data_IF_839981511936
#
_entry.id   IF_839981511936
#
_cell.length_a   1.000
_cell.length_b   1.000
_cell.length_c   1.000
_cell.angle_alpha   90.00
_cell.angle_beta   90.00
_cell.angle_gamma   90.00
#
_symmetry.space_group_name_H-M   'P 1'
#
loop_
_entity.id
_entity.type
_entity.pdbx_description
1 polymer ?
#
# COMPACT_ATOMS: atom_id res chain seq x y z
N UNK A 1 -21.68 13.53 4.31
CA UNK A 1 -21.97 12.78 3.85
C UNK A 1 -20.84 11.47 4.53
N UNK A 2 -21.68 10.63 5.22
CA UNK A 2 -21.75 9.66 5.76
C UNK A 2 -21.38 8.37 4.90
N UNK A 3 -20.20 8.00 4.43
CA UNK A 3 -19.60 7.50 3.25
C UNK A 3 -20.66 5.48 4.18
N UNK A 4 -20.82 4.73 3.64
CA UNK A 4 -21.70 3.18 3.71
C UNK A 4 -19.99 2.61 3.90
N UNK A 5 -19.10 3.06 3.86
CA UNK A 5 -17.86 2.01 3.78
C UNK A 5 -16.74 2.67 2.90
N UNK A 6 -16.04 2.65 3.27
CA UNK A 6 -14.54 3.05 2.90
C UNK A 6 -13.85 2.06 1.92
N UNK A 7 -13.36 2.51 0.31
CA UNK A 7 -12.75 2.03 -0.80
C UNK A 7 -11.39 2.08 -0.65
N UNK A 8 -10.27 1.15 -0.13
CA UNK A 8 -8.84 1.73 0.56
C UNK A 8 -8.01 0.21 -0.36
N UNK A 9 -7.12 1.34 -0.24
CA UNK A 9 -5.69 -0.01 -1.18
C UNK A 9 -4.37 0.56 -0.63
N UNK A 10 -4.06 -0.97 -0.81
CA UNK A 10 -2.54 -1.07 0.14
C UNK A 10 -1.40 -1.74 -0.73
N UNK A 11 -0.22 -1.32 -0.62
CA UNK A 11 0.89 -1.53 -1.10
C UNK A 11 1.93 -1.13 -0.38
N UNK A 12 3.54 -1.38 -0.35
CA UNK A 12 4.47 -1.27 -0.14
C UNK A 12 5.76 -0.92 -1.23
N UNK A 13 6.71 -0.23 -0.37
CA UNK A 13 7.39 0.28 -1.64
C UNK A 13 8.81 0.64 -0.67
N UNK A 14 10.10 0.26 -1.64
CA UNK A 14 11.28 0.17 -1.02
C UNK A 14 11.88 1.80 -1.12
N UNK A 15 12.33 2.49 -0.02
CA UNK A 15 13.31 3.26 -0.72
C UNK A 15 14.91 3.25 0.21
N UNK A 16 15.87 3.41 -1.04
CA UNK A 16 17.06 2.93 -0.84
C UNK A 16 17.73 3.99 0.39
N UNK A 17 18.54 3.43 0.95
CA UNK A 17 19.09 3.56 2.05
C UNK A 17 21.01 4.48 1.31
N UNK A 18 20.97 5.68 1.60
CA UNK A 18 22.37 5.90 0.89
C UNK A 18 23.71 5.77 2.26
N UNK A 19 23.53 4.50 2.37
CA UNK A 19 24.44 3.97 3.34
C UNK A 19 25.73 3.46 3.42
N UNK A 20 26.37 3.20 1.92
CA UNK A 20 27.39 3.08 1.06
C UNK A 20 27.96 4.00 -0.01
N UNK A 21 28.93 4.52 0.53
CA UNK A 21 29.51 5.15 -0.68
C UNK A 21 30.16 3.88 -2.30
N UNK A 22 29.89 4.09 -3.57
CA UNK A 22 29.42 3.20 -4.45
C UNK A 22 31.05 3.34 -4.80
N UNK A 23 32.01 4.18 -4.21
CA UNK A 23 33.33 4.80 -3.92
C UNK A 23 34.38 3.44 -3.14
N UNK A 24 33.43 2.60 -2.13
CA UNK A 24 34.04 2.10 -0.68
C UNK A 24 33.65 0.65 -1.77
N UNK A 25 33.00 0.67 -2.62
CA UNK A 25 32.52 -0.99 -2.97
C UNK A 25 33.44 -0.78 -4.27
N UNK A 26 33.83 -0.05 -5.08
CA UNK A 26 34.47 0.05 -6.54
C UNK A 26 36.34 -0.59 -5.38
N UNK A 27 36.10 0.60 -4.28
CA UNK A 27 37.93 0.70 -3.92
C UNK A 27 38.10 -0.94 -3.59
N UNK A 28 37.01 -1.80 -2.86
CA UNK A 28 37.33 -2.98 -2.57
C UNK A 28 36.86 -4.66 -3.76
N UNK A 29 36.55 -3.53 -4.69
CA UNK A 29 36.42 -4.52 -5.69
C UNK A 29 35.59 -5.58 -5.25
N UNK A 30 34.42 -5.68 -4.55
CA UNK A 30 33.37 -6.32 -4.45
C UNK A 30 31.71 -5.36 -5.29
N UNK A 31 31.34 -6.02 -5.73
CA UNK A 31 29.64 -5.47 -6.14
C UNK A 31 29.33 -5.86 -4.89
N UNK A 32 28.99 -5.17 -3.84
CA UNK A 32 27.59 -4.96 -3.13
C UNK A 32 26.83 -5.50 -3.46
N UNK A 33 25.87 -6.84 -3.76
CA UNK A 33 24.68 -6.84 -3.64
C UNK A 33 23.28 -6.89 -2.69
N UNK A 34 24.09 -6.26 -1.50
CA UNK A 34 22.96 -5.63 -0.57
C UNK A 34 22.29 -4.67 -0.95
N UNK A 35 21.34 -4.51 -1.55
CA UNK A 35 20.15 -3.36 -1.91
C UNK A 35 19.81 -3.12 -0.03
N UNK A 36 20.06 -2.07 0.00
CA UNK A 36 19.92 -1.43 1.25
C UNK A 36 18.65 -0.40 1.47
N UNK A 37 17.77 -0.74 0.91
CA UNK A 37 16.81 -0.40 1.71
C UNK A 37 15.45 -0.74 2.73
N UNK A 38 14.72 0.49 3.19
CA UNK A 38 13.66 0.23 4.12
C UNK A 38 12.64 0.19 3.55
N UNK A 39 11.32 -0.21 3.73
CA UNK A 39 10.07 -0.83 3.46
C UNK A 39 8.95 0.30 3.87
N UNK A 40 8.20 1.10 3.19
CA UNK A 40 7.13 1.76 3.66
C UNK A 40 5.75 0.99 3.08
N UNK A 41 4.74 0.76 4.13
CA UNK A 41 3.75 0.01 3.38
C UNK A 41 2.85 1.24 4.17
N UNK A 42 1.45 1.39 3.37
CA UNK A 42 0.71 2.62 3.18
C UNK A 42 -0.86 1.60 3.00
N UNK A 43 -1.74 2.48 3.66
CA UNK A 43 -2.97 1.99 3.53
C UNK A 43 -3.87 3.13 3.00
N UNK A 44 -4.21 3.95 1.69
CA UNK A 44 -4.56 4.74 1.24
C UNK A 44 -6.63 4.48 1.31
N UNK A 45 -7.17 5.98 1.16
CA UNK A 45 -8.80 5.92 0.79
C UNK A 45 -8.54 6.37 -0.87
N UNK A 46 -9.09 5.20 -1.71
CA UNK A 46 -9.19 5.15 -3.07
C UNK A 46 -9.74 6.53 -3.34
N UNK A 47 -10.73 6.95 -2.75
CA UNK A 47 -11.52 8.39 -3.61
C UNK A 47 -10.52 9.55 -3.62
N UNK A 48 -10.18 9.80 -2.15
CA UNK A 48 -9.13 10.75 -2.06
C UNK A 48 -7.63 11.00 -2.69
N UNK A 49 -7.40 9.14 -2.12
CA UNK A 49 -5.64 9.61 -2.32
C UNK A 49 -5.03 9.49 -1.27
N UNK A 50 -5.54 9.55 0.00
CA UNK A 50 -5.10 10.46 1.54
C UNK A 50 -4.69 9.00 2.05
N UNK A 51 -3.22 9.21 2.56
CA UNK A 51 -2.92 8.16 3.34
C UNK A 51 -3.47 7.68 4.82
N UNK A 52 -4.21 7.17 5.11
CA UNK A 52 -4.94 6.78 6.00
C UNK A 52 -4.10 5.95 7.32
N UNK A 53 -3.02 5.88 7.08
CA UNK A 53 -2.23 4.84 8.28
C UNK A 53 -1.40 4.11 7.39
N UNK A 54 0.14 4.04 8.31
CA UNK A 54 1.49 3.52 7.55
C UNK A 54 2.20 2.87 8.36
N UNK A 55 3.01 1.74 8.01
CA UNK A 55 4.01 1.14 8.52
C UNK A 55 5.28 1.13 7.79
N UNK A 56 6.48 1.21 8.76
CA UNK A 56 7.70 1.13 8.48
C UNK A 56 8.59 -0.14 8.95
N UNK A 57 8.95 -0.63 7.85
CA UNK A 57 9.75 -2.18 8.36
C UNK A 57 10.63 -2.23 7.34
N UNK A 58 12.31 -3.02 7.91
CA UNK A 58 13.25 -3.31 7.08
C UNK A 58 12.56 -4.29 6.35
N UNK A 59 14.07 -4.49 4.88
CA UNK A 59 13.64 -5.06 3.95
C UNK A 59 13.20 -6.48 3.86
N UNK A 60 13.59 -7.45 4.87
CA UNK A 60 13.48 -8.73 5.34
C UNK A 60 11.97 -8.89 5.73
N UNK A 61 11.32 -7.68 6.16
CA UNK A 61 10.24 -7.92 6.75
C UNK A 61 9.06 -8.68 6.02
N UNK A 62 8.16 -9.67 6.31
CA UNK A 62 7.62 -9.92 5.19
C UNK A 62 6.00 -9.05 5.19
N UNK A 63 5.53 -8.55 4.06
CA UNK A 63 4.36 -7.21 4.44
C UNK A 63 3.40 -8.28 4.69
N UNK A 64 2.99 -9.61 4.64
CA UNK A 64 1.50 -10.11 5.16
C UNK A 64 1.14 -10.12 6.51
N UNK A 65 2.20 -9.71 7.28
CA UNK A 65 2.11 -9.35 8.55
C UNK A 65 1.97 -7.69 8.73
N UNK A 66 2.38 -6.83 8.48
CA UNK A 66 1.35 -5.21 8.43
C UNK A 66 0.17 -5.23 8.50
N UNK A 67 -0.17 -5.87 7.18
CA UNK A 67 -1.77 -5.82 6.74
C UNK A 67 -2.85 -5.37 7.79
N UNK A 68 -2.88 -6.37 8.86
CA UNK A 68 -3.74 -6.26 9.66
C UNK A 68 -3.73 -5.06 10.41
N UNK A 69 -1.56 -4.88 10.97
CA UNK A 69 -1.72 -3.72 11.40
C UNK A 69 -2.13 -2.51 10.42
N UNK A 70 -2.14 -2.10 9.44
CA UNK A 70 -2.45 -0.94 8.34
C UNK A 70 -3.91 -0.91 8.85
N UNK A 71 -5.20 -1.73 8.61
CA UNK A 71 -6.41 -1.60 8.79
C UNK A 71 -6.87 -1.45 10.05
N UNK A 72 -6.31 -2.01 10.66
CA UNK A 72 -6.79 -2.00 12.36
C UNK A 72 -7.53 -0.83 13.00
N UNK A 73 -7.15 0.43 12.94
CA UNK A 73 -8.03 1.22 13.37
C UNK A 73 -8.93 2.26 12.19
N UNK A 74 -8.96 1.75 11.10
CA UNK A 74 -9.50 2.06 10.38
C UNK A 74 -11.37 1.58 10.72
N UNK A 75 -12.14 2.57 10.20
CA UNK A 75 -13.31 2.34 9.88
C UNK A 75 -14.18 1.44 9.25
N UNK A 76 -15.52 1.17 9.10
CA UNK A 76 -16.54 0.11 8.52
C UNK A 76 -15.18 0.27 7.02
N UNK A 77 -14.85 -0.98 6.44
CA UNK A 77 -14.23 -1.30 5.09
C UNK A 77 -15.48 -1.78 4.09
N UNK A 78 -15.07 -0.94 2.95
CA UNK A 78 -15.97 -1.54 1.77
C UNK A 78 -15.45 -2.40 0.66
N UNK A 79 -14.36 -1.98 0.28
CA UNK A 79 -13.44 -2.50 -0.74
C UNK A 79 -12.24 -2.84 -0.26
N UNK A 80 -11.31 -3.78 -0.11
CA UNK A 80 -9.92 -3.64 0.60
C UNK A 80 -8.76 -4.33 -0.90
N UNK A 81 -8.65 -3.86 -1.65
CA UNK A 81 -7.49 -3.78 -2.87
C UNK A 81 -6.22 -4.09 -2.14
N UNK A 82 -5.06 -4.97 -2.37
CA UNK A 82 -3.90 -4.93 -1.96
C UNK A 82 -3.11 -6.15 -2.63
N UNK A 83 -1.87 -6.40 -2.98
CA UNK A 83 -0.68 -6.44 -3.40
C UNK A 83 -0.47 -8.06 -3.18
N UNK A 84 -0.19 -9.06 -4.23
CA UNK A 84 -0.20 -10.30 -3.76
C UNK A 84 0.41 -10.71 -2.64
N UNK A 85 1.73 -10.23 -2.44
CA UNK A 85 2.72 -9.81 -1.05
C UNK A 85 1.63 -10.03 0.22
N UNK A 86 0.20 -9.48 0.00
CA UNK A 86 -0.61 -9.25 1.48
C UNK A 86 -1.45 -10.45 1.22
N UNK A 87 -1.50 -11.16 0.41
CA UNK A 87 -2.61 -12.45 0.18
C UNK A 87 -2.32 -13.53 0.87
N UNK A 88 -3.09 -13.62 2.05
CA UNK A 88 -3.47 -14.48 2.80
C UNK A 88 -4.74 -14.75 3.75
N UNK A 89 -4.99 -15.64 3.59
CA UNK A 89 -6.24 -16.11 4.33
C UNK A 89 -6.76 -15.25 5.66
N UNK A 90 -5.79 -14.72 6.53
CA UNK A 90 -5.77 -14.54 7.70
C UNK A 90 -6.26 -12.88 7.13
N UNK A 91 -5.49 -11.90 6.28
CA UNK A 91 -5.87 -10.90 5.84
C UNK A 91 -7.62 -11.19 5.03
N UNK A 92 -7.48 -11.87 4.70
CA UNK A 92 -9.07 -12.08 3.90
C UNK A 92 -9.75 -11.80 4.78
N UNK A 93 -9.87 -12.53 6.25
CA UNK A 93 -10.67 -12.74 7.31
C UNK A 93 -10.81 -11.38 8.11
N UNK A 94 -9.63 -10.90 8.43
CA UNK A 94 -9.44 -9.30 8.79
C UNK A 94 -10.22 -8.05 8.15
N UNK A 95 -10.69 -8.77 6.56
CA UNK A 95 -11.06 -7.53 6.08
C UNK A 95 -12.50 -7.97 6.31
N UNK A 96 -13.13 -8.88 6.16
CA UNK A 96 -14.75 -9.62 6.39
C UNK A 96 -14.66 -9.14 7.51
N UNK A 97 -13.96 -9.31 8.77
CA UNK A 97 -14.27 -8.91 10.13
C UNK A 97 -14.87 -7.33 10.57
N UNK A 98 -14.24 -6.61 9.51
CA UNK A 98 -14.42 -5.31 9.64
C UNK A 98 -15.87 -4.76 8.38
N UNK A 99 -16.55 -5.73 7.85
CA UNK A 99 -17.70 -6.26 6.83
C UNK A 99 -17.59 -5.44 5.67
N UNK A 100 -15.78 -5.86 5.08
CA UNK A 100 -15.53 -5.47 3.76
C UNK A 100 -15.39 -6.39 3.17
N UNK A 101 -14.99 -6.13 1.74
CA UNK A 101 -14.36 -7.28 0.15
C UNK A 101 -13.26 -7.03 0.07
N UNK A 102 -12.32 -8.60 0.69
CA UNK A 102 -11.27 -8.21 0.45
C UNK A 102 -11.01 -8.99 -1.39
N UNK A 103 -9.65 -7.98 -1.79
CA UNK A 103 -9.34 -8.04 -3.58
C UNK A 103 -7.40 -8.14 -3.05
N UNK A 104 -7.23 -9.48 -2.76
CA UNK A 104 -6.47 -9.66 -2.83
C UNK A 104 -5.42 -10.89 -3.57
N UNK A 105 -4.71 -10.56 -4.96
CA UNK A 105 -4.59 -11.56 -5.55
C UNK A 105 -3.87 -12.46 -5.10
N UNK A 106 -4.36 -13.64 -5.69
CA UNK A 106 -4.09 -15.34 -5.36
C UNK A 106 -2.68 -15.76 -5.83
N UNK A 107 -2.15 -16.27 -5.08
CA UNK A 107 -0.30 -16.96 -5.80
C UNK A 107 -0.99 -18.29 -6.69
N UNK A 108 0.29 -18.62 -7.62
CA UNK A 108 -0.47 -19.60 -8.82
C UNK A 108 -0.84 -21.07 -7.81
N UNK A 109 -0.13 -21.03 -6.77
CA UNK A 109 -0.44 -22.21 -6.07
C UNK A 109 -1.27 -21.94 -4.91
N UNK A 110 -2.13 -20.99 -5.20
CA UNK A 110 -3.11 -21.07 -3.81
C UNK A 110 -4.72 -21.81 -4.40
N UNK A 111 -5.31 -22.19 -3.31
CA UNK A 111 -6.00 -23.31 -2.65
C UNK A 111 -7.10 -22.76 -2.39
N UNK A 112 -8.31 -23.13 -2.53
CA UNK A 112 -9.72 -22.43 -1.98
C UNK A 112 -10.03 -22.98 -0.84
N UNK A 113 -9.30 -23.41 -0.65
CA UNK A 113 -9.58 -24.11 1.05
C UNK A 113 -9.23 -23.46 1.94
N UNK A 114 -10.77 -23.29 2.98
CA UNK A 114 -11.10 -22.62 3.91
C UNK A 114 -9.61 -22.22 4.93
N UNK A 115 -9.42 -23.28 5.63
CA UNK A 115 -8.75 -24.09 6.70
C UNK A 115 -9.11 -22.87 7.72
N UNK A 116 -10.52 -22.58 8.27
CA UNK A 116 -11.45 -21.75 9.24
C UNK A 116 -10.92 -20.29 8.78
N UNK A 117 -10.84 -20.13 7.58
CA UNK A 117 -11.17 -18.42 6.86
C UNK A 117 -11.94 -18.54 5.96
N UNK A 118 -13.20 -18.35 6.28
CA UNK A 118 -14.19 -18.73 5.01
C UNK A 118 -14.33 -17.59 4.35
N UNK A 119 -13.68 -16.01 4.68
CA UNK A 119 -13.49 -15.16 4.25
C UNK A 119 -12.65 -15.14 2.60
N UNK A 120 -11.30 -16.16 2.90
CA UNK A 120 -10.54 -16.70 1.63
C UNK A 120 -11.43 -17.56 0.61
N UNK A 121 -12.12 -18.42 1.27
CA UNK A 121 -12.76 -19.23 0.06
C UNK A 121 -13.73 -18.55 -0.91
N UNK A 122 -14.60 -17.94 0.25
CA UNK A 122 -15.71 -16.87 -0.64
C UNK A 122 -14.75 -15.77 -1.76
N UNK A 123 -13.48 -15.48 -1.47
CA UNK A 123 -13.18 -14.34 -2.24
C UNK A 123 -12.82 -15.02 -3.45
N UNK A 124 -11.45 -16.24 -2.94
CA UNK A 124 -11.02 -17.62 -4.25
C UNK A 124 -12.34 -17.90 -5.31
N UNK A 125 -13.24 -18.20 -4.40
CA UNK A 125 -14.48 -18.99 -5.44
C UNK A 125 -14.81 -17.75 -6.50
N UNK A 126 -15.26 -15.95 -5.89
CA UNK A 126 -15.62 -14.81 -6.51
C UNK A 126 -14.57 -15.02 -7.82
N UNK A 127 -13.15 -15.43 -7.80
CA UNK A 127 -12.34 -14.82 -8.82
C UNK A 127 -11.92 -15.75 -9.84
N UNK A 128 -12.72 -17.20 -9.20
CA UNK A 128 -12.68 -18.40 -10.49
C UNK A 128 -13.85 -18.20 -10.93
N UNK A 129 -15.08 -17.78 -10.63
CA UNK A 129 -16.31 -17.91 -11.33
C UNK A 129 -16.23 -16.83 -12.19
N UNK A 130 -15.49 -15.56 -12.03
CA UNK A 130 -16.28 -14.52 -13.02
C UNK A 130 -14.60 -13.57 -12.52
N UNK A 131 -13.49 -13.88 -13.15
CA UNK A 131 -12.28 -13.50 -13.01
C UNK A 131 -11.85 -12.19 -13.68
N UNK A 132 -13.23 -11.92 -14.83
CA UNK A 132 -13.03 -10.48 -15.29
C UNK A 132 -13.36 -9.56 -14.41
N UNK A 133 -14.60 -9.47 -13.86
CA UNK A 133 -15.37 -8.89 -13.28
C UNK A 133 -14.20 -8.74 -11.70
N UNK A 134 -13.42 -9.61 -10.96
CA UNK A 134 -13.40 -9.29 -9.73
C UNK A 134 -11.61 -8.84 -10.15
N UNK A 135 -11.15 -8.79 -11.25
CA UNK A 135 -10.42 -7.58 -12.08
C UNK A 135 -10.55 -6.04 -11.93
N UNK A 136 -11.81 -6.23 -12.23
CA UNK A 136 -12.13 -4.65 -13.05
C UNK A 136 -12.32 -4.36 -11.40
N UNK A 137 -12.71 -4.86 -10.04
CA UNK A 137 -12.73 -4.37 -8.70
C UNK A 137 -11.72 -4.33 -8.27
N UNK A 138 -10.31 -5.32 -8.44
CA UNK A 138 -9.30 -5.08 -8.16
C UNK A 138 -8.63 -3.90 -8.83
N UNK A 139 -8.74 -3.41 -9.94
CA UNK A 139 -8.26 -1.86 -10.58
C UNK A 139 -7.98 -0.99 -9.65
N UNK A 140 -8.46 -0.66 -8.70
CA UNK A 140 -8.49 0.19 -7.35
C UNK A 140 -7.04 0.42 -6.89
N UNK A 141 -6.37 -0.56 -6.81
CA UNK A 141 -5.02 -0.78 -6.40
C UNK A 141 -4.05 0.24 -7.19
N UNK A 142 -4.58 0.09 -8.23
CA UNK A 142 -3.21 1.50 -9.47
C UNK A 142 -3.36 2.63 -8.82
N UNK A 143 -4.01 3.18 -7.81
CA UNK A 143 -4.27 4.54 -7.12
C UNK A 143 -3.19 4.14 -6.37
N UNK A 144 -3.21 3.47 -5.68
CA UNK A 144 -1.84 3.40 -4.09
C UNK A 144 -0.47 3.26 -5.07
N UNK A 145 -0.27 2.89 -6.20
CA UNK A 145 1.13 2.81 -7.25
C UNK A 145 1.60 4.33 -7.46
N UNK A 146 0.18 5.26 -8.13
CA UNK A 146 0.06 6.59 -8.24
C UNK A 146 0.29 7.48 -6.90
N UNK A 147 -0.23 7.07 -5.54
CA UNK A 147 0.25 7.85 -4.62
C UNK A 147 1.62 7.53 -4.59
N UNK A 148 2.74 6.01 -4.44
CA UNK A 148 4.08 5.85 -4.29
C UNK A 148 4.80 6.53 -4.64
N UNK A 149 4.28 6.83 -6.49
CA UNK A 149 5.10 7.22 -7.41
C UNK A 149 5.08 9.17 -7.60
N UNK A 150 3.92 9.67 -6.61
CA UNK A 150 3.94 10.86 -6.24
C UNK A 150 5.10 11.25 -5.29
N UNK A 151 4.96 10.08 -4.40
CA UNK A 151 5.53 10.93 -2.65
C UNK A 151 7.24 10.40 -3.78
N UNK A 152 7.85 9.36 -4.30
CA UNK A 152 8.76 9.31 -4.72
C UNK A 152 9.49 10.75 -6.06
N UNK A 153 8.43 10.26 -6.96
CA UNK A 153 8.99 12.28 -7.45
C UNK A 153 9.27 13.28 -6.98
N UNK A 154 8.37 13.97 -6.41
CA UNK A 154 8.23 14.96 -4.77
C UNK A 154 9.38 15.12 -4.22
N UNK A 155 9.33 13.82 -3.80
CA UNK A 155 10.71 13.78 -2.30
C UNK A 155 11.37 13.11 -2.27
N UNK A 156 11.91 12.28 -3.81
CA UNK A 156 12.94 11.46 -3.68
C UNK A 156 12.32 10.01 -3.30
N UNK A 157 13.23 8.99 -4.09
CA UNK A 157 12.90 7.61 -3.83
C UNK A 157 13.94 7.31 -2.94
N UNK A 158 14.71 8.04 -2.66
CA UNK A 158 15.96 7.79 -1.52
C UNK A 158 15.69 8.83 0.34
N UNK A 159 16.56 7.50 0.92
CA UNK A 159 16.78 8.19 2.54
C UNK A 159 18.37 8.62 2.68
N UNK A 160 18.32 9.94 3.29
CA UNK A 160 19.32 10.87 2.95
C UNK A 160 20.28 10.58 4.69
N UNK A 161 19.05 10.45 5.79
CA UNK A 161 19.59 10.33 6.80
C UNK A 161 20.22 8.45 7.62
N UNK A 162 21.21 9.11 8.35
CA UNK A 162 22.28 8.11 8.59
C UNK A 162 22.29 7.18 9.47
N UNK A 163 21.43 7.54 10.71
CA UNK A 163 21.08 6.87 12.02
C UNK A 163 19.58 6.01 11.72
N UNK A 164 18.90 4.84 12.48
CA UNK A 164 18.24 3.92 11.89
C UNK A 164 16.88 4.51 12.33
N UNK A 165 16.90 5.79 13.66
CA UNK A 165 15.00 5.49 13.57
C UNK A 165 15.11 7.27 13.21
N UNK A 166 16.40 7.99 12.95
CA UNK A 166 16.21 8.76 11.67
C UNK A 166 15.92 8.92 10.63
N UNK A 167 16.16 7.55 10.02
CA UNK A 167 15.91 7.37 8.30
C UNK A 167 14.26 6.78 8.63
N UNK A 168 13.59 6.08 9.53
CA UNK A 168 12.03 6.16 9.76
C UNK A 168 11.45 7.01 10.36
N UNK A 169 12.37 8.14 10.59
CA UNK A 169 11.61 9.58 10.83
C UNK A 169 11.37 10.30 9.72
N UNK A 170 12.72 10.44 8.47
CA UNK A 170 12.90 11.18 7.42
C UNK A 170 11.38 10.29 6.67
N UNK A 171 11.21 9.29 6.43
CA UNK A 171 10.18 8.33 5.40
C UNK A 171 8.52 9.00 6.11
N UNK A 172 8.53 9.06 7.40
CA UNK A 172 7.23 9.26 8.63
C UNK A 172 7.17 10.57 7.75
N UNK A 173 7.91 11.42 8.26
CA UNK A 173 7.70 12.94 7.46
C UNK A 173 7.66 13.18 5.67
N UNK A 174 8.03 12.15 5.04
CA UNK A 174 7.24 12.26 3.50
C UNK A 174 6.08 11.86 3.56
N UNK A 175 5.72 11.11 4.29
CA UNK A 175 4.09 10.82 4.22
C UNK A 175 3.50 11.61 4.92
N UNK A 176 3.95 12.48 5.90
CA UNK A 176 3.31 13.59 6.35
C UNK A 176 3.68 14.41 5.50
N UNK A 177 4.30 15.06 4.57
CA UNK A 177 4.07 16.12 3.40
C UNK A 177 3.83 15.31 2.29
N UNK A 178 3.22 14.50 1.90
CA UNK A 178 2.41 14.12 0.79
C UNK A 178 0.49 14.65 1.41
N UNK A 179 0.84 13.59 2.61
CA UNK A 179 -0.82 14.08 3.13
C UNK A 179 -1.44 15.49 3.05
N UNK A 180 -0.64 16.02 3.55
CA UNK A 180 -0.95 17.96 3.50
C UNK A 180 -0.45 18.40 2.56
N UNK A 181 0.20 17.77 1.46
CA UNK A 181 -0.53 18.10 0.05
C UNK A 181 -1.51 18.35 -0.68
N UNK A 182 -1.69 16.59 -0.42
CA UNK A 182 -3.33 15.99 -0.91
C UNK A 182 -4.26 16.81 -0.46
N UNK A 183 -4.46 16.93 0.99
CA UNK A 183 -5.59 17.91 1.80
C UNK A 183 -5.54 19.17 1.06
N UNK A 184 -4.60 19.93 0.88
CA UNK A 184 -4.51 21.58 -0.04
C UNK A 184 -5.21 21.51 -1.13
N UNK A 185 -4.74 20.17 -1.95
CA UNK A 185 -5.31 19.91 -3.00
C UNK A 185 -6.46 19.65 -3.53
N UNK A 186 -7.11 18.68 -2.49
CA UNK A 186 -8.59 18.55 -2.46
C UNK A 186 -9.80 19.81 -2.19
N UNK A 187 -8.86 20.38 -0.85
CA UNK A 187 -9.31 21.50 -0.40
C UNK A 187 -10.01 22.80 -1.92
N UNK A 188 -8.71 22.90 -2.18
CA UNK A 188 -8.55 23.80 -3.83
C UNK A 188 -9.23 23.43 -4.85
N UNK A 189 -9.38 22.28 -5.01
CA UNK A 189 -10.47 21.53 -6.04
C UNK A 189 -11.78 21.90 -5.75
N UNK A 190 -12.47 21.13 -4.35
CA UNK A 190 -13.62 21.58 -3.82
C UNK A 190 -13.82 23.28 -4.01
N UNK A 191 -12.79 24.19 -3.87
CA UNK A 191 -13.34 25.34 -4.25
C UNK A 191 -13.49 26.22 -5.59
N UNK A 192 -12.30 25.35 -6.49
CA UNK A 192 -13.01 25.35 -7.93
C UNK A 192 -14.23 24.85 -8.35
N UNK A 193 -14.45 23.90 -7.94
CA UNK A 193 -15.72 23.12 -8.10
C UNK A 193 -15.35 21.63 -9.17
N UNK A 194 -13.59 21.47 -9.47
CA UNK A 194 -12.73 20.81 -10.09
C UNK A 194 -13.16 19.61 -9.32
N UNK A 195 -13.57 18.08 -10.63
CA UNK A 195 -13.67 16.94 -9.67
C UNK A 195 -12.04 16.31 -9.60
N UNK A 196 -12.24 15.42 -8.14
CA UNK A 196 -10.49 15.14 -7.90
C UNK A 196 -10.24 13.88 -9.06
N UNK A 197 -10.75 13.42 -9.52
CA UNK A 197 -10.31 11.94 -11.12
C UNK A 197 -11.36 12.57 -12.03
N UNK A 198 -10.91 12.82 -13.33
CA UNK A 198 -11.58 12.49 -14.77
C UNK A 198 -11.56 11.23 -15.16
N UNK A 199 -12.14 10.72 -15.23
CA UNK A 199 -12.19 9.26 -16.28
C UNK A 199 -11.28 9.75 -17.88
N UNK A 200 -10.35 8.58 -17.66
CA UNK A 200 -9.78 9.01 -19.31
C UNK A 200 -10.43 8.26 -20.46
N UNK A 201 -10.34 8.96 -21.49
CA UNK A 201 -11.26 8.94 -22.49
C UNK A 201 -10.25 7.74 -23.23
#
# INVERSE_FOLDING_TARGET
>A
MRRRGMNVALDSSGFSLKTSSKWFDIRIKRKSEKKDYIKLHIVIDVDTGIILHFSITDWKSADSKEFKRLIKDLPCLNKVAGDKAYSSRVNCQAVADKKGKPFLCFKANATGKAKGYPAWQISFNAYMDNPKEWMDEYHIRSIVEAVFSSIKRCLGSDIKSIKGWLKRRELAIKVLVYNIKRVLYIKKAEELGIPLWVDCQ
#
